data_IF_917700346269
#
_entry.id   IF_917700346269
#
_cell.length_a   1.000
_cell.length_b   1.000
_cell.length_c   1.000
_cell.angle_alpha   90.00
_cell.angle_beta   90.00
_cell.angle_gamma   90.00
#
_symmetry.space_group_name_H-M   'P 1'
#
loop_
_entity.id
_entity.type
_entity.pdbx_description
1 polymer ?
#
# COMPACT_ATOMS: atom_id res chain seq x y z
N UNK A 1 -21.20 -5.26 3.98
CA UNK A 1 -19.76 -3.85 4.02
C UNK A 1 -20.04 -3.85 2.90
N UNK A 2 -19.37 -2.85 2.13
CA UNK A 2 -18.26 -2.85 0.92
C UNK A 2 -17.02 -2.80 1.49
N UNK A 3 -16.25 -3.53 0.17
CA UNK A 3 -15.07 -4.58 0.49
C UNK A 3 -14.05 -3.05 0.44
N UNK A 4 -13.26 -3.16 1.41
CA UNK A 4 -12.07 -2.22 1.92
C UNK A 4 -10.94 -2.02 0.74
N UNK A 5 -10.40 -0.90 0.14
CA UNK A 5 -9.95 -0.40 -1.03
C UNK A 5 -8.44 0.13 -0.79
N UNK A 6 -7.36 -0.40 -1.15
CA UNK A 6 -6.02 0.15 -0.82
C UNK A 6 -5.84 0.95 -2.42
N UNK A 7 -5.34 2.21 -1.84
CA UNK A 7 -4.86 3.20 -2.93
C UNK A 7 -3.04 3.38 -2.68
N UNK A 8 -2.90 2.62 -3.78
CA UNK A 8 -1.84 2.91 -4.54
C UNK A 8 -1.66 4.01 -5.19
N UNK A 9 -0.34 4.64 -5.28
CA UNK A 9 0.31 5.80 -5.91
C UNK A 9 1.49 6.95 -5.75
N UNK A 10 1.50 7.70 -6.21
CA UNK A 10 2.76 8.41 -5.60
C UNK A 10 2.37 9.37 -4.48
N UNK A 11 3.13 9.65 -3.39
CA UNK A 11 2.96 10.42 -2.37
C UNK A 11 4.06 11.10 -2.06
N UNK A 12 5.06 11.40 -2.73
CA UNK A 12 6.37 12.22 -2.12
C UNK A 12 6.42 13.71 -2.11
N UNK A 13 5.25 14.41 -2.49
CA UNK A 13 4.96 16.07 -2.70
C UNK A 13 3.08 15.68 -2.41
N UNK A 14 2.97 17.27 -1.99
CA UNK A 14 1.70 17.73 -1.68
C UNK A 14 0.87 18.02 -3.04
N UNK A 15 1.30 17.56 -4.35
CA UNK A 15 0.34 17.38 -4.95
C UNK A 15 -0.02 16.10 -5.19
N UNK A 16 1.14 15.31 -5.40
CA UNK A 16 0.82 13.83 -5.40
C UNK A 16 -0.14 13.23 -4.52
N UNK A 17 0.14 13.20 -2.97
CA UNK A 17 -0.88 13.08 -1.97
C UNK A 17 -2.26 13.86 -1.95
N UNK A 18 -2.00 15.16 -2.34
CA UNK A 18 -3.55 15.42 -3.06
C UNK A 18 -4.42 14.96 -3.66
N UNK A 19 -3.53 14.29 -4.72
CA UNK A 19 -4.44 13.43 -6.06
C UNK A 19 -4.92 12.14 -4.96
N UNK A 20 -3.96 11.53 -4.49
CA UNK A 20 -4.53 10.46 -3.96
C UNK A 20 -5.37 10.47 -2.58
N UNK A 21 -5.29 11.42 -2.21
CA UNK A 21 -6.69 11.99 -0.94
C UNK A 21 -7.59 11.85 -2.04
N UNK A 22 -7.56 12.87 -3.27
CA UNK A 22 -9.15 12.68 -4.30
C UNK A 22 -9.80 11.58 -4.41
N UNK A 23 -8.36 10.98 -4.80
CA UNK A 23 -9.24 9.23 -4.68
C UNK A 23 -10.02 8.78 -3.88
N UNK A 24 -9.14 8.36 -2.73
CA UNK A 24 -9.75 8.18 -1.84
C UNK A 24 -10.89 8.81 -1.19
N UNK A 25 -11.35 10.22 -1.10
CA UNK A 25 -12.50 10.69 -0.87
C UNK A 25 -13.82 10.38 -1.88
N UNK A 26 -13.28 10.03 -3.21
CA UNK A 26 -14.19 9.89 -4.24
C UNK A 26 -14.98 8.31 -3.73
N UNK A 27 -14.25 7.97 -3.48
CA UNK A 27 -14.49 5.82 -2.72
C UNK A 27 -14.96 5.89 -1.70
N UNK A 28 -14.87 7.30 -0.94
CA UNK A 28 -15.43 6.73 0.73
C UNK A 28 -16.31 7.60 0.64
N UNK A 29 -16.57 8.65 -0.15
CA UNK A 29 -18.12 9.08 -0.85
C UNK A 29 -19.37 8.01 -1.59
N UNK A 30 -18.84 7.48 -1.90
CA UNK A 30 -19.16 6.03 -2.28
C UNK A 30 -19.22 4.84 -1.20
N UNK A 31 -19.15 5.49 0.06
CA UNK A 31 -19.52 4.14 0.85
C UNK A 31 -17.98 2.71 0.67
N UNK A 32 -17.36 3.14 0.15
CA UNK A 32 -15.66 2.56 0.26
C UNK A 32 -14.81 2.38 1.59
N UNK A 33 -14.68 2.12 2.25
CA UNK A 33 -13.26 1.80 3.58
C UNK A 33 -12.36 2.06 2.84
N UNK A 34 -11.48 3.01 2.90
CA UNK A 34 -10.25 3.13 2.22
C UNK A 34 -9.14 2.81 3.17
N UNK A 35 -7.98 1.99 2.95
CA UNK A 35 -6.34 2.11 3.24
C UNK A 35 -5.93 3.28 2.61
N UNK A 36 -5.14 4.63 2.57
CA UNK A 36 -4.55 5.60 2.22
C UNK A 36 -3.02 5.64 3.07
N UNK A 37 -1.96 4.75 2.09
CA UNK A 37 -0.55 4.77 3.03
C UNK A 37 -0.06 5.44 3.82
N UNK A 38 0.16 6.94 3.20
CA UNK A 38 0.48 8.23 4.02
C UNK A 38 0.08 8.69 4.68
N UNK A 39 -1.69 8.67 4.66
CA UNK A 39 -2.58 8.71 5.72
C UNK A 39 -3.18 7.75 7.35
N UNK A 40 -3.46 6.37 6.76
CA UNK A 40 -3.98 5.56 7.61
C UNK A 40 -2.74 4.71 7.90
N UNK A 41 -1.28 4.42 7.27
CA UNK A 41 -0.03 3.90 7.80
C UNK A 41 1.13 4.87 8.04
N UNK A 42 2.36 4.99 7.46
CA UNK A 42 3.03 5.46 8.12
C UNK A 42 4.63 6.25 6.94
N UNK A 43 5.27 7.24 7.14
CA UNK A 43 5.81 7.61 6.73
C UNK A 43 7.20 7.70 6.85
N UNK A 44 8.44 7.06 6.06
CA UNK A 44 9.69 7.25 6.25
C UNK A 44 9.98 8.55 6.77
N UNK A 45 10.00 9.48 6.33
CA UNK A 45 10.16 10.83 7.02
C UNK A 45 9.66 11.56 8.11
N UNK A 46 8.31 11.02 8.33
CA UNK A 46 7.91 11.39 9.70
C UNK A 46 8.41 10.26 11.05
N UNK A 47 9.23 9.46 10.76
CA UNK A 47 9.79 8.02 11.88
C UNK A 47 10.71 8.15 12.24
N UNK A 48 11.80 8.37 10.97
CA UNK A 48 13.13 8.28 10.98
C UNK A 48 13.82 8.85 11.94
N UNK A 49 13.25 10.60 12.50
CA UNK A 49 13.74 11.72 13.32
C UNK A 49 13.41 11.22 14.32
N UNK A 50 12.54 10.38 14.50
CA UNK A 50 12.06 9.93 16.04
C UNK A 50 13.19 8.82 16.32
N UNK A 51 13.79 7.98 15.53
CA UNK A 51 14.75 6.76 15.88
C UNK A 51 15.71 6.94 15.95
N UNK A 52 16.63 7.77 15.72
CA UNK A 52 18.17 8.43 15.73
C UNK A 52 18.22 9.50 16.67
N UNK A 53 17.43 9.82 17.83
CA UNK A 53 17.23 10.49 18.95
C UNK A 53 17.42 9.43 20.61
N UNK A 54 17.00 8.01 19.51
CA UNK A 54 17.50 6.85 20.77
C UNK A 54 18.29 5.80 20.54
N UNK A 55 19.14 6.46 20.11
CA UNK A 55 20.52 5.74 20.05
C UNK A 55 20.88 4.61 18.72
N UNK A 56 20.14 5.16 17.97
CA UNK A 56 20.06 3.90 16.59
C UNK A 56 20.56 4.73 15.38
N UNK A 57 22.02 3.95 15.20
CA UNK A 57 22.54 4.72 14.00
C UNK A 57 21.83 4.94 12.86
N UNK A 58 21.78 6.16 12.15
CA UNK A 58 20.79 6.61 11.06
C UNK A 58 20.25 5.36 10.09
N UNK A 59 21.77 4.51 9.67
CA UNK A 59 21.39 3.29 8.37
C UNK A 59 20.82 2.26 9.19
N UNK A 60 20.91 2.51 9.85
CA UNK A 60 20.59 0.96 10.97
C UNK A 60 18.79 1.23 11.39
N UNK A 61 18.56 2.43 11.77
CA UNK A 61 16.85 3.05 11.36
C UNK A 61 16.76 2.72 10.69
N UNK A 62 17.24 3.47 9.26
CA UNK A 62 16.40 3.36 8.04
C UNK A 62 16.54 1.89 7.58
N UNK A 63 17.29 0.79 7.80
CA UNK A 63 16.94 -0.56 7.47
C UNK A 63 15.78 -1.32 8.19
N UNK A 64 15.36 -0.93 9.47
CA UNK A 64 13.90 -1.72 10.28
C UNK A 64 13.19 -0.96 9.69
N UNK A 65 13.30 0.90 9.94
CA UNK A 65 12.14 0.95 9.20
C UNK A 65 11.44 0.45 7.56
N UNK A 66 12.47 0.37 6.82
CA UNK A 66 11.76 -0.15 5.66
C UNK A 66 11.55 -1.33 5.48
N UNK A 67 11.95 -2.35 6.62
CA UNK A 67 11.43 -3.59 6.72
C UNK A 67 9.94 -3.61 7.80
N UNK A 68 9.83 -2.57 8.34
CA UNK A 68 8.34 -2.14 8.76
C UNK A 68 7.55 -1.79 7.79
N UNK A 69 7.69 -1.06 7.29
CA UNK A 69 7.10 -0.19 6.02
C UNK A 69 6.51 -1.38 5.09
N UNK A 70 7.92 -2.25 4.58
CA UNK A 70 7.47 -3.34 3.37
C UNK A 70 6.24 -4.11 4.19
N UNK A 71 6.49 -4.58 5.53
CA UNK A 71 5.86 -5.56 6.03
C UNK A 71 4.38 -5.19 6.33
N UNK A 72 4.06 -3.92 7.00
CA UNK A 72 2.81 -2.99 6.98
C UNK A 72 1.90 -3.05 5.43
N UNK A 73 2.64 -2.60 4.50
CA UNK A 73 1.86 -2.41 3.32
C UNK A 73 1.26 -3.81 2.69
N UNK A 74 2.03 -5.03 2.41
CA UNK A 74 2.17 -6.29 2.31
C UNK A 74 0.71 -6.72 2.65
N UNK A 75 0.97 -6.43 4.12
CA UNK A 75 -0.28 -6.95 4.85
C UNK A 75 -1.24 -6.59 4.43
N UNK A 76 -1.48 -5.10 4.29
CA UNK A 76 -2.41 -4.20 4.05
C UNK A 76 -3.08 -4.23 2.46
N UNK A 77 -2.36 -4.45 1.78
CA UNK A 77 -2.74 -5.06 0.81
C UNK A 77 -3.09 -6.70 0.48
N UNK A 78 -2.58 -7.20 0.81
CA UNK A 78 -2.42 -8.81 0.69
C UNK A 78 -3.88 -9.27 1.80
N UNK A 79 -4.21 -8.62 2.59
CA UNK A 79 -5.27 -9.33 3.71
C UNK A 79 -5.96 -8.60 4.20
N UNK A 80 -5.98 -7.29 4.38
CA UNK A 80 -6.90 -6.07 5.13
C UNK A 80 -7.24 -5.53 4.24
N UNK A 81 -7.35 -5.41 2.87
CA UNK A 81 -7.50 -4.75 1.85
C UNK A 81 -8.66 -5.57 0.85
N UNK A 82 -9.51 -5.80 0.23
CA UNK A 82 -10.03 -6.58 -0.59
C UNK A 82 -9.87 -5.98 -2.39
N UNK A 83 -9.39 -5.08 -2.38
CA UNK A 83 -9.75 -4.50 -3.94
C UNK A 83 -8.75 -3.23 -3.46
N UNK A 84 -8.11 -3.08 -4.71
CA UNK A 84 -6.89 -2.27 -5.00
C UNK A 84 -7.43 -0.71 -6.13
N UNK A 85 -7.16 0.66 -5.81
CA UNK A 85 -6.79 1.39 -7.23
C UNK A 85 -5.61 2.07 -7.34
N UNK A 86 -5.33 2.36 -8.25
CA UNK A 86 -3.72 2.65 -8.82
C UNK A 86 -3.71 3.67 -9.36
N UNK A 87 -2.71 4.19 -8.70
CA UNK A 87 -3.15 5.73 -9.94
C UNK A 87 -1.40 5.73 -10.34
N UNK A 88 -1.55 5.57 -11.78
CA UNK A 88 -0.49 5.68 -12.63
C UNK A 88 0.19 6.89 -13.02
N UNK A 89 -0.15 7.92 -12.66
CA UNK A 89 -0.03 8.89 -12.58
C UNK A 89 1.25 9.34 -12.86
N UNK A 90 1.80 10.64 -12.92
CA UNK A 90 3.57 10.64 -13.62
C UNK A 90 4.14 10.08 -15.10
N UNK A 91 5.43 10.54 -15.10
CA UNK A 91 6.38 10.36 -16.66
C UNK A 91 6.28 9.12 -16.47
N UNK A 92 6.67 7.87 -15.16
CA UNK A 92 7.31 6.91 -15.12
C UNK A 92 5.76 6.85 -13.76
N UNK A 93 5.41 5.19 -13.59
CA UNK A 93 4.34 5.20 -13.09
C UNK A 93 5.26 4.74 -11.25
N UNK A 94 5.09 5.33 -10.34
CA UNK A 94 5.71 5.31 -9.01
C UNK A 94 5.65 3.77 -8.97
N UNK A 95 7.09 3.43 -8.40
CA UNK A 95 7.43 2.18 -7.87
C UNK A 95 7.35 1.37 -6.96
N UNK A 96 7.08 1.57 -5.94
CA UNK A 96 6.29 1.24 -4.78
C UNK A 96 4.44 0.90 -5.12
N UNK A 97 4.35 1.73 -6.12
CA UNK A 97 2.73 1.49 -6.32
C UNK A 97 2.72 0.14 -7.64
N UNK A 98 3.70 0.54 -8.77
CA UNK A 98 4.10 -0.81 -9.35
C UNK A 98 4.02 -2.06 -8.74
N UNK A 99 4.78 -1.98 -7.69
CA UNK A 99 5.36 -3.25 -6.69
C UNK A 99 3.89 -3.80 -6.09
N UNK A 100 3.22 -2.97 -5.39
CA UNK A 100 2.06 -3.36 -5.02
C UNK A 100 0.70 -3.86 -5.78
N UNK A 101 0.84 -3.18 -6.77
CA UNK A 101 -0.14 -3.88 -8.13
C UNK A 101 0.21 -5.11 -8.70
N UNK A 102 1.13 -5.21 -8.46
CA UNK A 102 1.85 -6.80 -8.98
C UNK A 102 1.47 -7.38 -7.79
N UNK A 103 1.52 -7.01 -6.81
CA UNK A 103 1.34 -8.67 -5.51
C UNK A 103 0.05 -8.57 -6.13
N UNK A 104 -1.45 -7.60 -5.81
CA UNK A 104 -2.41 -7.25 -5.91
C UNK A 104 -3.26 -8.23 -6.98
N UNK A 105 -2.52 -8.09 -8.29
CA UNK A 105 -2.64 -9.23 -9.39
C UNK A 105 -2.49 -10.89 -9.53
N UNK A 106 -1.46 -10.67 -8.38
CA UNK A 106 -0.75 -12.47 -8.24
C UNK A 106 -1.85 -13.19 -7.35
N UNK A 107 -2.30 -12.07 -6.55
CA UNK A 107 -3.14 -12.57 -5.46
C UNK A 107 -4.50 -12.71 -5.92
N UNK A 108 -4.85 -12.14 -7.45
CA UNK A 108 -6.68 -12.26 -7.97
C UNK A 108 -7.11 -11.25 -6.93
N UNK A 109 -6.67 -10.48 -6.80
CA UNK A 109 -7.64 -8.40 -5.90
C UNK A 109 -8.35 -8.21 -7.19
N UNK A 110 -9.00 -7.35 -7.21
CA UNK A 110 -9.84 -7.00 -8.05
C UNK A 110 -9.38 -5.26 -8.25
N UNK A 111 -8.47 -5.16 -9.51
CA UNK A 111 -7.73 -3.93 -9.63
C UNK A 111 -8.08 -3.07 -10.76
N UNK A 112 -8.15 -1.68 -9.96
CA UNK A 112 -8.68 -0.50 -11.05
C UNK A 112 -7.72 0.43 -11.40
N UNK A 113 -7.47 1.19 -12.40
CA UNK A 113 -6.28 2.28 -12.70
C UNK A 113 -6.92 3.55 -13.17
N UNK A 114 -6.46 4.40 -12.83
CA UNK A 114 -6.55 5.61 -12.90
C UNK A 114 -5.19 6.30 -13.44
N UNK A 115 -5.55 7.22 -14.77
CA UNK A 115 -4.36 8.07 -14.75
C UNK A 115 -5.19 9.30 -15.90
N UNK A 116 -4.94 10.28 -15.61
CA UNK A 116 -4.99 12.11 -16.48
C UNK A 116 -4.18 12.25 -16.91
N UNK A 117 -2.94 11.78 -16.57
CA UNK A 117 -1.32 12.32 -16.88
C UNK A 117 -1.24 12.39 -18.90
N UNK A 118 -0.80 13.74 -19.40
CA UNK A 118 -0.36 13.52 -20.67
C UNK A 118 1.24 13.04 -20.69
N UNK A 119 1.40 13.44 -19.38
CA UNK A 119 3.06 13.02 -19.50
C UNK A 119 3.79 11.39 -19.92
N UNK A 120 2.80 11.03 -19.52
CA UNK A 120 3.39 9.37 -20.03
C UNK A 120 4.18 8.67 -21.50
N UNK A 121 4.78 7.97 -21.10
CA UNK A 121 6.07 7.70 -22.39
C UNK A 121 5.20 6.83 -23.50
N UNK A 122 5.73 7.23 -24.55
CA UNK A 122 5.30 6.65 -26.20
C UNK A 122 3.95 6.82 -26.44
N UNK A 123 3.66 7.99 -26.86
CA UNK A 123 2.29 8.51 -27.45
C UNK A 123 1.34 8.26 -26.48
N UNK A 124 1.30 8.53 -25.24
CA UNK A 124 0.55 8.27 -23.79
C UNK A 124 0.05 7.25 -23.48
N UNK A 125 1.22 5.77 -23.85
CA UNK A 125 1.35 4.64 -23.67
C UNK A 125 2.03 3.89 -22.82
N UNK A 126 1.72 3.51 -21.68
CA UNK A 126 2.23 3.10 -20.39
C UNK A 126 3.29 1.80 -20.68
N UNK A 127 4.33 1.53 -20.03
CA UNK A 127 4.78 0.73 -20.11
C UNK A 127 3.88 -1.14 -20.11
N UNK A 128 3.82 -2.02 -21.54
CA UNK A 128 3.05 -3.11 -21.74
C UNK A 128 3.15 -4.12 -20.28
N UNK A 129 4.10 -4.25 -19.56
CA UNK A 129 3.71 -5.24 -18.41
C UNK A 129 3.00 -4.01 -17.21
N UNK A 130 3.09 -3.17 -17.35
CA UNK A 130 1.97 -2.37 -16.17
C UNK A 130 0.20 -2.53 -16.67
N UNK A 131 0.37 -2.07 -17.68
CA UNK A 131 -0.93 -2.14 -18.43
C UNK A 131 -1.46 -2.94 -18.27
N UNK A 132 -0.76 -3.83 -18.67
CA UNK A 132 -0.87 -5.68 -18.44
C UNK A 132 -1.71 -6.04 -17.00
N UNK A 133 -1.49 -5.82 -15.94
CA UNK A 133 -1.87 -5.58 -14.93
C UNK A 133 -3.33 -5.27 -14.67
N UNK A 134 -4.05 -4.58 -15.41
CA UNK A 134 -4.94 -4.07 -15.72
C UNK A 134 -5.73 -3.87 -16.68
N UNK A 135 -5.36 -5.35 -17.31
CA UNK A 135 -6.16 -5.54 -18.79
C UNK A 135 -5.97 -4.77 -19.80
N UNK A 136 -5.26 -3.71 -19.68
CA UNK A 136 -4.90 -2.45 -20.22
C UNK A 136 -6.29 -1.79 -20.35
N UNK A 137 -6.66 -1.53 -19.34
CA UNK A 137 -8.12 -0.60 -19.37
C UNK A 137 -7.48 0.44 -17.91
N UNK A 138 -7.71 1.92 -17.76
CA UNK A 138 -7.65 2.35 -17.03
C UNK A 138 -8.69 4.20 -17.16
N UNK A 139 -9.73 4.39 -16.21
CA UNK A 139 -9.89 5.60 -16.57
C UNK A 139 -9.00 6.98 -16.51
N UNK A 140 -9.38 7.85 -16.97
CA UNK A 140 -9.16 9.11 -16.51
C UNK A 140 -9.77 10.15 -16.08
N UNK A 141 -11.13 9.30 -15.62
CA UNK A 141 -12.12 10.42 -14.66
C UNK A 141 -12.00 9.50 -13.43
N UNK A 142 -11.95 10.33 -12.44
CA UNK A 142 -11.84 9.91 -10.77
C UNK A 142 -13.60 10.05 -10.36
N UNK A 143 -14.49 10.34 -11.04
CA UNK A 143 -16.00 10.18 -11.03
C UNK A 143 -16.80 8.67 -11.63
N UNK A 144 -15.84 8.01 -12.19
CA UNK A 144 -15.81 6.75 -12.82
C UNK A 144 -15.14 5.75 -11.92
N UNK A 145 -14.46 5.93 -11.04
CA UNK A 145 -13.83 4.70 -10.58
C UNK A 145 -14.50 4.00 -9.50
N UNK A 146 -15.55 4.58 -8.65
CA UNK A 146 -16.37 3.77 -7.87
C UNK A 146 -17.22 2.62 -8.58
N UNK A 147 -17.46 3.35 -9.95
CA UNK A 147 -18.62 2.28 -10.85
C UNK A 147 -17.68 1.00 -11.02
N UNK A 148 -16.58 1.21 -11.56
CA UNK A 148 -15.43 0.56 -12.51
C UNK A 148 -14.56 -0.43 -11.15
N UNK A 149 -14.87 -0.18 -9.94
CA UNK A 149 -14.41 -1.05 -8.85
C UNK A 149 -15.57 -1.64 -8.57
N UNK A 150 -16.70 -1.24 -8.70
CA UNK A 150 -18.06 -2.25 -8.74
C UNK A 150 -17.97 -3.47 -9.43
N UNK A 151 -17.77 -3.15 -10.74
CA UNK A 151 -17.37 -4.25 -11.70
C UNK A 151 -16.37 -4.95 -11.30
N UNK A 152 -15.22 -4.59 -11.71
CA UNK A 152 -14.40 -5.58 -10.73
C UNK A 152 -14.12 -6.18 -9.80
N UNK A 153 -14.76 -6.16 -8.70
CA UNK A 153 -15.11 -6.71 -7.75
C UNK A 153 -16.56 -7.89 -8.18
N UNK A 154 -17.63 -7.15 -8.60
CA UNK A 154 -18.83 -8.10 -9.45
C UNK A 154 -17.93 -9.42 -10.07
N UNK A 155 -16.85 -8.97 -11.09
CA UNK A 155 -16.53 -10.21 -11.96
C UNK A 155 -15.49 -10.96 -11.49
N UNK A 156 -14.97 -10.55 -10.20
CA UNK A 156 -14.19 -11.36 -9.64
C UNK A 156 -14.67 -12.12 -8.88
N UNK A 157 -15.64 -12.09 -8.07
CA UNK A 157 -16.92 -12.84 -7.86
C UNK A 157 -17.46 -13.66 -8.58
N UNK A 158 -17.75 -13.99 -9.80
CA UNK A 158 -18.33 -14.37 -10.85
C UNK A 158 -17.73 -15.29 -11.49
N UNK A 159 -16.14 -14.99 -11.20
CA UNK A 159 -14.81 -15.74 -12.65
C UNK A 159 -15.03 -17.03 -12.11
N UNK A 160 -15.40 -17.61 -10.72
CA UNK A 160 -14.96 -18.73 -9.93
C UNK A 160 -13.55 -18.83 -9.09
N UNK A 161 -12.74 -17.75 -9.51
CA UNK A 161 -11.45 -17.19 -9.46
C UNK A 161 -11.46 -16.77 -7.85
N UNK A 162 -10.81 -17.75 -7.24
CA UNK A 162 -10.66 -17.97 -5.82
C UNK A 162 -9.31 -17.29 -5.37
N UNK A 163 -9.20 -15.85 -4.84
CA UNK A 163 -8.03 -15.33 -4.72
C UNK A 163 -6.93 -16.46 -4.12
N UNK A 164 -5.88 -16.06 -4.56
CA UNK A 164 -4.64 -16.68 -4.05
C UNK A 164 -5.05 -17.19 -2.52
N UNK A 165 -4.94 -18.54 -1.52
CA UNK A 165 -4.70 -18.42 -0.32
C UNK A 165 -3.10 -17.77 0.29
N UNK A 166 -3.22 -17.11 1.12
CA UNK A 166 -1.80 -16.68 1.68
C UNK A 166 -1.00 -17.74 2.42
N UNK A 167 -2.12 -19.01 2.48
CA UNK A 167 -1.02 -20.48 3.12
C UNK A 167 -0.62 -21.02 2.02
N UNK A 168 -0.47 -20.93 0.47
CA UNK A 168 -0.40 -21.31 -0.40
C UNK A 168 1.16 -20.69 -1.01
N UNK A 169 1.35 -19.09 -0.61
CA UNK A 169 2.13 -18.22 -1.10
C UNK A 169 3.83 -18.92 -0.34
N UNK A 170 4.89 -18.31 -0.61
CA UNK A 170 6.06 -19.03 -0.42
C UNK A 170 6.34 -18.23 1.08
N UNK A 171 7.26 -19.09 2.11
CA UNK A 171 7.39 -18.66 3.24
C UNK A 171 7.43 -17.67 3.80
N UNK A 172 8.50 -16.65 2.73
CA UNK A 172 8.72 -15.00 3.03
C UNK A 172 7.78 -14.35 2.87
N UNK A 173 6.57 -14.33 1.90
CA UNK A 173 5.56 -13.76 1.61
C UNK A 173 4.59 -13.92 2.83
N UNK A 174 4.50 -14.77 3.86
CA UNK A 174 3.62 -15.83 4.52
C UNK A 174 4.29 -14.67 6.19
N UNK A 175 5.21 -14.71 6.10
CA UNK A 175 5.96 -14.25 7.35
C UNK A 175 6.09 -12.47 7.26
N UNK A 176 6.33 -12.14 6.18
CA UNK A 176 5.79 -10.86 5.95
C UNK A 176 4.35 -10.04 6.26
N UNK A 177 3.69 -10.93 5.34
CA UNK A 177 1.98 -10.56 6.11
C UNK A 177 1.78 -11.05 7.75
N UNK A 178 2.29 -12.05 7.96
CA UNK A 178 2.04 -12.01 9.31
C UNK A 178 2.68 -11.11 10.30
N UNK A 179 3.89 -10.86 9.49
CA UNK A 179 4.74 -9.47 10.56
C UNK A 179 4.24 -8.12 10.33
N UNK A 180 3.17 -8.22 9.19
CA UNK A 180 2.74 -7.07 9.19
C UNK A 180 1.12 -6.49 9.65
N UNK A 181 0.78 -8.13 9.63
CA UNK A 181 -0.41 -8.64 10.33
C UNK A 181 -0.46 -8.14 12.20
N UNK A 182 0.85 -8.26 13.08
CA UNK A 182 1.26 -8.51 14.19
C UNK A 182 1.41 -6.94 14.29
N UNK A 183 2.07 -5.99 13.35
CA UNK A 183 1.98 -4.34 13.60
C UNK A 183 1.42 -3.68 13.66
N UNK A 184 0.36 -4.24 12.61
CA UNK A 184 -0.75 -3.65 12.43
C UNK A 184 -2.10 -3.63 13.56
N UNK A 185 -2.19 -4.54 14.14
CA UNK A 185 -2.95 -5.01 15.51
C UNK A 185 -2.32 -4.14 16.52
N UNK A 186 -1.00 -4.29 16.63
CA UNK A 186 -0.46 -3.36 18.04
C UNK A 186 -0.60 -1.64 17.62
N UNK A 187 -0.54 -1.54 16.65
CA UNK A 187 -0.85 0.43 15.81
C UNK A 187 -2.02 0.41 16.53
N UNK A 188 -2.85 0.12 16.31
CA UNK A 188 -4.50 -0.24 16.47
C UNK A 188 -4.78 -0.24 17.71
N UNK A 189 -4.32 -0.91 18.88
CA UNK A 189 -4.81 -1.39 19.77
C UNK A 189 -4.16 0.22 20.77
N UNK A 190 -2.72 0.35 20.34
CA UNK A 190 -2.32 1.66 21.28
C UNK A 190 -3.17 3.25 20.32
N UNK A 191 -3.73 3.13 19.32
CA UNK A 191 -4.44 4.32 18.58
C UNK A 191 -3.35 5.06 18.11
N UNK A 192 -2.24 4.17 17.69
CA UNK A 192 -0.83 5.07 16.69
C UNK A 192 -1.54 5.46 15.58
N UNK A 193 -2.92 5.83 15.41
CA UNK A 193 -3.10 6.72 13.96
C UNK A 193 -2.78 8.15 14.07
N UNK A 194 -2.34 8.55 13.58
CA UNK A 194 -1.14 9.76 12.83
C UNK A 194 -0.85 10.35 13.90
N UNK A 195 -0.12 9.29 14.84
CA UNK A 195 1.24 9.72 16.30
C UNK A 195 2.02 8.69 15.82
N UNK A 196 2.61 9.28 15.14
CA UNK A 196 4.60 9.32 14.61
C UNK A 196 5.17 9.00 15.85
N UNK A 197 4.76 9.01 17.46
CA UNK A 197 5.63 8.83 18.35
C UNK A 197 5.29 7.39 18.79
N UNK A 198 4.18 7.00 18.86
CA UNK A 198 3.72 5.61 19.13
C UNK A 198 3.55 4.58 17.61
N UNK A 199 3.92 4.95 16.88
CA UNK A 199 4.33 4.62 15.61
C UNK A 199 5.60 3.90 15.50
N UNK A 200 6.71 4.91 15.85
CA UNK A 200 8.05 4.54 16.55
C UNK A 200 8.34 3.72 17.43
N UNK A 201 7.63 4.06 18.46
CA UNK A 201 7.51 2.78 19.39
C UNK A 201 6.92 1.74 18.90
N UNK A 202 6.28 1.56 17.90
CA UNK A 202 5.72 0.04 17.35
C UNK A 202 7.20 -0.40 16.74
N UNK A 203 7.33 0.28 15.79
CA UNK A 203 8.71 -0.16 14.75
C UNK A 203 9.80 -0.55 15.88
N UNK A 204 10.13 0.16 16.92
CA UNK A 204 11.59 -0.18 17.62
C UNK A 204 11.21 -1.31 18.15
N UNK A 205 10.10 -2.14 19.02
CA UNK A 205 9.72 -2.82 19.47
C UNK A 205 9.67 -4.48 18.47
N UNK A 206 9.13 -4.07 17.37
CA UNK A 206 8.69 -5.00 16.64
C UNK A 206 9.99 -5.31 15.60
N UNK A 207 10.56 -4.64 14.95
CA UNK A 207 11.95 -4.90 13.72
C UNK A 207 13.04 -4.10 14.26
N UNK A 208 13.29 -3.50 15.44
CA UNK A 208 14.57 -3.35 15.67
C UNK A 208 15.85 -4.37 16.10
N UNK A 209 16.66 -4.37 15.66
CA UNK A 209 17.67 -5.41 16.12
C UNK A 209 18.14 -5.59 17.39
N UNK A 210 17.62 -6.96 17.96
CA UNK A 210 17.92 -7.35 19.77
C UNK A 210 19.29 -6.81 19.86
N UNK A 211 19.75 -5.96 21.15
CA UNK A 211 20.90 -5.51 21.65
C UNK A 211 21.50 -6.48 22.41
N UNK A 212 21.07 -7.54 22.60
CA UNK A 212 22.01 -8.72 23.40
C UNK A 212 23.08 -9.52 22.98
N UNK A 213 23.81 -8.75 22.39
CA UNK A 213 24.96 -9.21 21.62
C UNK A 213 25.93 -8.45 21.29
N UNK A 214 26.38 -7.71 22.53
CA UNK A 214 27.82 -6.69 22.39
C UNK A 214 28.31 -6.50 23.53
N UNK A 215 28.10 -7.58 24.34
CA UNK A 215 28.71 -8.10 25.92
C UNK A 215 29.30 -9.39 25.78
N UNK A 216 30.03 -9.84 24.97
CA UNK A 216 31.04 -10.88 24.66
C UNK A 216 32.66 -10.52 24.70
#
# INVERSE_FOLDING_TARGET
MKPRVYCAGPLFNACEKREMTLIADRLEAHGYPVYLPHRDGMEFKNVLPLLVPRGYEPAEAAEFLHKSIFALDVYQLAVACDAMVWNLNGRVPDEGAVSEAAIAWTLGKPLVAYSDDARCLIEGRFNPLLVGLVDFEHTDDLDELPLLLTEAIADAAADDHTPAAIEDMPRRFRQTVKDGEIMWNLLFDRGAAENNVLIADTVEELFAPSRERELV
#
